data_IF_118664264110
#
_entry.id   IF_118664264110
#
_cell.length_a   1.000
_cell.length_b   1.000
_cell.length_c   1.000
_cell.angle_alpha   90.00
_cell.angle_beta   90.00
_cell.angle_gamma   90.00
#
_symmetry.space_group_name_H-M   'P 1'
#
loop_
_entity.id
_entity.type
_entity.pdbx_description
1 polymer ?
#
# COMPACT_ATOMS: atom_id res chain seq x y z
N UNK A 1 -19.94 4.57 16.26
CA UNK A 1 -19.14 3.28 15.23
C UNK A 1 -17.63 3.16 15.61
N UNK A 2 -17.13 2.31 15.84
CA UNK A 2 -15.79 1.82 15.96
C UNK A 2 -15.37 2.18 14.63
N UNK A 3 -13.89 2.53 14.45
CA UNK A 3 -13.19 2.75 13.21
C UNK A 3 -12.66 1.79 13.45
N UNK A 4 -12.77 1.40 12.19
CA UNK A 4 -12.00 -0.48 11.73
C UNK A 4 -10.12 -0.29 12.57
N UNK A 5 -9.96 -1.14 13.27
CA UNK A 5 -8.73 -1.21 13.69
C UNK A 5 -7.68 -1.64 12.81
N UNK A 6 -6.85 -0.42 12.28
CA UNK A 6 -6.23 -0.78 11.10
C UNK A 6 -4.48 -1.17 12.41
N UNK A 7 -4.81 -2.82 12.04
CA UNK A 7 -3.37 -3.85 12.42
C UNK A 7 -2.39 -3.60 11.85
N UNK A 8 -1.16 -3.06 12.63
CA UNK A 8 0.11 -2.90 11.84
C UNK A 8 0.71 -3.80 10.84
N UNK A 9 1.33 -3.83 10.12
CA UNK A 9 2.03 -4.27 9.48
C UNK A 9 3.35 -4.60 9.72
N UNK A 10 3.62 -6.41 10.39
CA UNK A 10 4.68 -6.67 11.01
C UNK A 10 6.01 -6.21 10.47
N UNK A 11 6.05 -6.52 9.34
CA UNK A 11 7.26 -6.30 8.38
C UNK A 11 7.21 -4.84 7.78
N UNK A 12 6.13 -3.85 8.07
CA UNK A 12 6.33 -2.31 7.50
C UNK A 12 5.13 -1.48 8.35
N UNK A 13 5.86 -1.71 9.77
CA UNK A 13 5.38 -1.14 11.18
C UNK A 13 5.00 0.48 10.73
N UNK A 14 5.44 1.22 9.60
CA UNK A 14 5.16 2.60 9.56
C UNK A 14 4.35 2.55 8.55
N UNK A 15 3.75 1.42 7.78
CA UNK A 15 3.30 1.56 6.22
C UNK A 15 1.70 2.55 6.37
N UNK A 16 1.13 3.09 5.86
CA UNK A 16 0.12 4.01 6.03
C UNK A 16 -0.98 3.56 5.32
N UNK A 17 -2.02 3.63 6.03
CA UNK A 17 -3.15 2.98 5.04
C UNK A 17 -3.63 3.90 4.37
N UNK A 18 -4.25 3.59 3.13
CA UNK A 18 -4.36 3.96 2.19
C UNK A 18 -6.04 3.70 1.83
N UNK A 19 -6.59 3.29 2.25
CA UNK A 19 -8.20 2.82 2.02
C UNK A 19 -8.31 1.19 1.69
N UNK A 20 -9.71 0.67 1.63
CA UNK A 20 -10.25 -0.36 1.85
C UNK A 20 -10.75 -0.63 0.49
N UNK A 21 -10.08 -2.03 -0.22
CA UNK A 21 -10.89 -2.56 -1.54
C UNK A 21 -11.89 -3.69 -1.11
N UNK A 22 -12.50 -4.14 -1.81
CA UNK A 22 -13.67 -4.61 -2.05
C UNK A 22 -14.05 -5.39 -3.70
N UNK A 23 -13.50 -6.40 -3.38
CA UNK A 23 -13.10 -7.33 -4.28
C UNK A 23 -13.93 -8.57 -4.24
N UNK A 24 -15.23 -9.15 -4.96
CA UNK A 24 -15.28 -10.29 -5.14
C UNK A 24 -15.95 -10.46 -3.60
N UNK A 25 -15.38 -11.76 -2.79
CA UNK A 25 -15.77 -11.86 -1.50
C UNK A 25 -14.64 -11.55 -0.59
N UNK A 26 -13.91 -10.73 -1.22
CA UNK A 26 -12.63 -10.23 0.38
C UNK A 26 -12.78 -8.52 -0.26
N UNK A 27 -12.49 -8.32 1.38
CA UNK A 27 -12.79 -6.89 1.71
C UNK A 27 -10.90 -6.11 2.22
N UNK A 28 -10.00 -6.09 1.36
CA UNK A 28 -8.57 -5.57 1.16
C UNK A 28 -8.46 -4.11 1.85
N UNK A 29 -7.76 -4.38 3.33
CA UNK A 29 -6.85 -3.01 3.82
C UNK A 29 -5.65 -2.50 2.83
N UNK A 30 -5.85 -1.51 2.11
CA UNK A 30 -4.83 -1.09 1.16
C UNK A 30 -3.53 -0.19 2.21
N UNK A 31 -2.21 -0.46 2.15
CA UNK A 31 -1.29 -0.01 2.88
C UNK A 31 0.04 0.73 2.00
N UNK A 32 0.55 1.49 1.95
CA UNK A 32 2.14 2.25 1.67
C UNK A 32 2.92 2.45 2.69
N UNK A 33 3.81 1.61 2.47
CA UNK A 33 5.22 1.39 3.19
C UNK A 33 6.34 2.60 2.31
N UNK A 34 6.72 3.57 2.87
CA UNK A 34 8.20 4.33 2.36
C UNK A 34 8.84 4.16 2.76
N UNK A 35 9.87 3.46 1.98
CA UNK A 35 11.50 3.61 2.57
C UNK A 35 12.59 4.95 2.08
N UNK A 36 13.81 5.48 2.50
CA UNK A 36 14.46 5.73 2.06
C UNK A 36 15.81 5.05 1.85
N UNK A 37 15.94 5.36 -0.09
CA UNK A 37 16.99 4.52 0.17
C UNK A 37 18.14 5.13 -0.82
N UNK A 38 19.31 5.64 -0.37
CA UNK A 38 19.84 6.93 -0.94
C UNK A 38 19.27 8.44 -0.96
N UNK A 39 19.74 8.99 -2.00
CA UNK A 39 19.52 10.39 -2.63
C UNK A 39 17.79 10.14 -2.84
N UNK A 40 16.92 9.30 -2.87
CA UNK A 40 15.63 8.54 -3.09
C UNK A 40 14.42 8.13 -2.32
N UNK A 41 13.39 8.09 -2.37
CA UNK A 41 12.47 7.44 -1.51
C UNK A 41 12.07 6.49 -2.45
N UNK A 42 11.50 4.85 -1.76
CA UNK A 42 10.89 3.71 -2.55
C UNK A 42 9.50 3.72 -1.94
N UNK A 43 8.45 3.48 -2.54
CA UNK A 43 7.16 2.70 -2.00
C UNK A 43 6.87 1.61 -2.24
N UNK A 44 5.77 1.00 -1.71
CA UNK A 44 5.64 -0.67 -2.05
C UNK A 44 4.50 -1.22 -1.16
N UNK A 45 3.18 -1.37 -1.89
CA UNK A 45 1.94 -1.51 -1.63
C UNK A 45 1.79 -2.93 -0.87
N UNK A 46 0.71 -2.92 -0.11
CA UNK A 46 0.48 -3.89 1.02
C UNK A 46 -0.68 -4.07 1.01
N UNK A 47 -1.36 -5.26 0.39
CA UNK A 47 -3.21 -5.80 1.01
C UNK A 47 -3.16 -6.53 1.79
N UNK A 48 -3.88 -6.60 2.96
CA UNK A 48 -4.41 -7.44 3.60
C UNK A 48 -5.79 -7.88 4.14
N UNK A 49 -6.02 -9.00 4.03
CA UNK A 49 -7.49 -9.77 4.16
C UNK A 49 -7.29 -10.83 5.34
N UNK A 50 -7.57 -10.45 6.67
CA UNK A 50 -7.31 -11.44 8.00
C UNK A 50 -5.59 -11.76 7.89
N UNK A 51 -5.71 -13.21 7.68
CA UNK A 51 -4.04 -13.60 7.55
C UNK A 51 -3.63 -13.78 6.27
N UNK A 52 -4.23 -13.37 4.63
CA UNK A 52 -3.74 -13.18 3.67
C UNK A 52 -3.19 -11.97 3.83
N UNK A 53 -1.94 -11.87 3.42
CA UNK A 53 -0.87 -10.82 2.90
C UNK A 53 -0.70 -10.86 1.54
N UNK A 54 -0.77 -9.57 0.85
CA UNK A 54 0.01 -9.26 -1.08
C UNK A 54 0.82 -8.27 -0.61
N UNK A 55 2.02 -8.12 -1.40
CA UNK A 55 3.02 -6.86 -1.37
C UNK A 55 3.68 -6.85 -2.99
N UNK A 56 3.29 -5.08 -3.50
CA UNK A 56 4.73 -5.15 -4.39
C UNK A 56 5.95 -5.49 -4.18
N UNK A 57 6.94 -5.49 -5.28
CA UNK A 57 7.83 -4.83 -4.80
C UNK A 57 8.25 -2.94 -4.86
N UNK A 58 9.45 -2.58 -4.65
CA UNK A 58 9.29 -1.45 -4.53
C UNK A 58 9.31 -0.72 -6.08
N UNK A 59 7.89 -0.32 -6.40
CA UNK A 59 7.32 0.11 -7.60
C UNK A 59 7.90 1.66 -8.36
N UNK A 60 7.33 2.59 -6.87
CA UNK A 60 7.63 3.64 -7.05
C UNK A 60 9.43 4.11 -6.45
N UNK A 61 9.99 5.28 -7.38
CA UNK A 61 11.29 5.85 -6.90
C UNK A 61 11.03 7.18 -7.03
N UNK A 62 10.86 8.40 -6.14
CA UNK A 62 10.94 9.70 -6.25
C UNK A 62 12.17 10.06 -5.30
N UNK A 63 12.04 11.65 -5.84
CA UNK A 63 12.48 12.34 -4.57
C UNK A 63 13.00 12.47 -3.20
N UNK A 64 10.99 12.29 -2.53
CA UNK A 64 10.98 12.42 -1.27
C UNK A 64 10.00 11.23 -1.04
N UNK A 65 9.65 10.85 0.38
CA UNK A 65 8.28 10.46 0.76
C UNK A 65 7.36 10.84 0.57
N UNK A 66 7.42 12.07 0.78
CA UNK A 66 5.99 13.36 -0.17
C UNK A 66 5.42 12.77 -1.27
N UNK A 67 6.49 12.71 -2.30
CA UNK A 67 6.31 12.81 -3.87
C UNK A 67 5.65 11.20 -4.00
N UNK A 68 5.77 10.43 -3.23
CA UNK A 68 5.45 8.96 -2.81
C UNK A 68 4.03 9.07 -2.46
N UNK A 69 4.19 9.71 -1.29
CA UNK A 69 2.79 9.75 -1.14
C UNK A 69 1.47 10.18 -1.61
N UNK A 70 1.86 11.37 -2.60
CA UNK A 70 0.93 12.28 -3.44
C UNK A 70 0.74 11.38 -4.74
N UNK A 71 1.37 10.88 -5.36
CA UNK A 71 1.26 9.76 -6.35
C UNK A 71 0.30 8.92 -6.04
N UNK A 72 0.46 8.30 -4.73
CA UNK A 72 -0.44 7.21 -4.19
C UNK A 72 -1.83 7.67 -3.86
N UNK A 73 -1.83 8.68 -3.41
CA UNK A 73 -3.18 9.11 -3.35
C UNK A 73 -4.12 9.72 -4.24
N UNK A 74 -3.00 9.53 -5.50
CA UNK A 74 -3.77 10.08 -7.18
C UNK A 74 -5.03 8.61 -7.32
N UNK A 75 -4.40 7.77 -6.79
CA UNK A 75 -5.17 6.67 -7.38
C UNK A 75 -6.11 5.63 -6.48
N UNK A 76 -7.22 5.12 -6.49
CA UNK A 76 -8.10 4.63 -5.72
C UNK A 76 -7.35 3.30 -5.83
N UNK A 77 -8.10 2.23 -4.07
CA UNK A 77 -7.28 0.89 -4.62
C UNK A 77 -7.60 0.00 -5.12
N UNK A 78 -8.59 0.11 -6.26
CA UNK A 78 -9.13 -0.92 -7.02
C UNK A 78 -7.79 -0.76 -8.32
N UNK A 79 -7.50 0.46 -8.36
CA UNK A 79 -6.24 1.00 -9.60
C UNK A 79 -5.02 0.60 -8.97
N UNK A 80 -4.51 0.39 -7.99
CA UNK A 80 -3.44 0.15 -6.80
C UNK A 80 -3.23 -1.20 -7.11
N UNK A 81 -4.57 -2.09 -6.92
CA UNK A 81 -4.34 -3.19 -7.24
C UNK A 81 -4.40 -4.44 -8.40
N UNK A 82 -4.42 -3.31 -9.79
CA UNK A 82 -4.20 -3.78 -10.82
C UNK A 82 -2.88 -3.99 -10.88
N UNK A 83 -2.24 -2.52 -10.72
CA UNK A 83 -0.34 -2.35 -10.76
C UNK A 83 0.15 -3.67 -10.54
N UNK A 84 -0.30 -3.97 -8.78
CA UNK A 84 0.25 -5.30 -8.61
C UNK A 84 -0.10 -6.58 -9.70
N UNK A 85 -0.96 -6.94 -9.78
CA UNK A 85 -1.71 -7.80 -10.71
C UNK A 85 -1.17 -7.64 -12.04
N UNK A 86 -0.63 -6.51 -12.46
CA UNK A 86 0.62 -6.26 -14.09
C UNK A 86 1.72 -6.34 -13.80
N UNK A 87 2.68 -6.91 -12.41
CA UNK A 87 3.55 -7.17 -12.43
C UNK A 87 4.32 -8.88 -11.79
N UNK A 88 2.81 -9.16 -11.89
CA UNK A 88 3.02 -10.57 -11.39
C UNK A 88 3.04 -12.06 -12.77
#
# INVERSE_FOLDING_TARGET
MAQPQHLPIPDAPAARHLGDLERSHARWSVYLETRTVGPLAQGRLHFLEGSRHKSTGCIFREWTEQDIIQRFNDFGPIELWKILESLS
#
